data_IF_201766623642
#
_entry.id   IF_201766623642
#
_cell.length_a   1.000
_cell.length_b   1.000
_cell.length_c   1.000
_cell.angle_alpha   90.00
_cell.angle_beta   90.00
_cell.angle_gamma   90.00
#
_symmetry.space_group_name_H-M   'P 1'
#
loop_
_entity.id
_entity.type
_entity.pdbx_description
1 polymer ?
#
# COMPACT_ATOMS: atom_id res chain seq x y z
N UNK A 1 7.11 6.08 -29.70
CA UNK A 1 7.36 4.89 -29.21
C UNK A 1 7.71 5.24 -27.54
N UNK A 2 8.71 6.19 -27.55
CA UNK A 2 8.81 6.86 -26.11
C UNK A 2 8.06 7.46 -24.91
N UNK A 3 6.98 7.38 -25.74
CA UNK A 3 5.83 7.94 -24.51
C UNK A 3 5.55 7.33 -23.84
N UNK A 4 5.20 5.82 -24.35
CA UNK A 4 5.05 5.00 -22.86
C UNK A 4 5.66 4.58 -22.06
N UNK A 5 6.72 3.79 -22.13
CA UNK A 5 7.85 3.87 -21.54
C UNK A 5 8.06 5.02 -20.22
N UNK A 6 8.03 6.46 -20.72
CA UNK A 6 7.87 7.60 -19.31
C UNK A 6 7.10 7.22 -18.94
N UNK A 7 5.59 6.95 -19.62
CA UNK A 7 4.53 6.94 -18.64
C UNK A 7 4.15 6.15 -17.49
N UNK A 8 4.70 4.84 -17.92
CA UNK A 8 4.54 3.88 -16.75
C UNK A 8 5.40 4.39 -15.90
N UNK A 9 6.41 4.40 -15.81
CA UNK A 9 7.77 4.68 -15.26
C UNK A 9 7.41 5.87 -14.41
N UNK A 10 7.20 6.70 -14.61
CA UNK A 10 6.74 8.32 -14.06
C UNK A 10 5.45 7.60 -13.14
N UNK A 11 4.63 7.25 -13.77
CA UNK A 11 3.70 6.39 -12.95
C UNK A 11 3.67 5.38 -11.46
N UNK A 12 4.85 4.82 -11.55
CA UNK A 12 5.56 3.78 -10.95
C UNK A 12 6.23 4.51 -9.88
N UNK A 13 6.80 5.74 -10.16
CA UNK A 13 8.02 6.41 -9.35
C UNK A 13 7.02 7.32 -9.03
N UNK A 14 5.97 8.51 -9.43
CA UNK A 14 5.59 9.35 -8.31
C UNK A 14 3.90 9.12 -7.75
N UNK A 15 3.62 7.79 -8.12
CA UNK A 15 2.42 7.47 -7.84
C UNK A 15 1.37 8.08 -7.88
N UNK A 16 0.99 8.96 -9.06
CA UNK A 16 0.26 10.00 -9.16
C UNK A 16 -1.32 9.38 -9.31
N UNK A 17 -2.43 10.18 -8.73
CA UNK A 17 -3.49 10.27 -9.33
C UNK A 17 -3.54 10.22 -10.81
N UNK A 18 -4.93 9.16 -10.96
CA UNK A 18 -4.90 8.60 -12.64
C UNK A 18 -5.28 10.07 -13.60
N UNK A 19 -6.05 10.92 -12.73
CA UNK A 19 -6.25 12.24 -12.90
C UNK A 19 -5.38 13.89 -13.35
N UNK A 20 -4.30 13.28 -12.75
CA UNK A 20 -3.27 13.88 -12.81
C UNK A 20 -2.33 13.10 -14.09
N UNK A 21 -2.13 12.47 -13.87
CA UNK A 21 -1.08 11.68 -14.77
C UNK A 21 -2.24 11.62 -16.63
N UNK A 22 -2.93 11.44 -15.99
CA UNK A 22 -3.86 11.99 -17.36
C UNK A 22 -3.84 13.18 -17.99
N UNK A 23 -3.95 14.27 -17.02
CA UNK A 23 -3.59 15.18 -17.50
C UNK A 23 -2.17 16.06 -18.18
N UNK A 24 -1.13 15.48 -17.08
CA UNK A 24 0.02 15.73 -17.55
C UNK A 24 0.70 14.68 -19.06
N UNK A 25 -0.55 13.84 -19.51
CA UNK A 25 0.11 13.11 -20.99
C UNK A 25 -0.74 13.57 -22.06
N UNK A 26 -1.81 14.08 -21.92
CA UNK A 26 -2.81 14.84 -22.74
C UNK A 26 -3.83 13.39 -22.90
N UNK A 27 -3.86 12.84 -22.14
CA UNK A 27 -5.00 11.64 -21.90
C UNK A 27 -6.44 11.89 -20.87
N UNK A 28 -7.36 11.24 -21.72
CA UNK A 28 -8.65 10.99 -20.64
C UNK A 28 -8.04 10.22 -19.34
N UNK A 29 -8.90 10.39 -18.53
CA UNK A 29 -8.70 9.19 -16.92
C UNK A 29 -8.91 8.11 -17.08
N UNK A 30 -9.80 7.68 -18.21
CA UNK A 30 -10.03 6.13 -18.73
C UNK A 30 -8.82 5.49 -19.23
N UNK A 31 -8.87 6.50 -20.15
CA UNK A 31 -7.13 5.73 -21.32
C UNK A 31 -5.98 5.71 -20.23
N UNK A 32 -6.20 6.47 -18.94
CA UNK A 32 -4.87 6.84 -17.92
C UNK A 32 -4.65 5.43 -17.47
N UNK A 33 -5.94 4.60 -17.34
CA UNK A 33 -6.05 3.85 -16.44
C UNK A 33 -6.26 2.18 -16.80
N UNK A 34 -6.72 2.42 -18.77
CA UNK A 34 -6.41 1.19 -19.56
C UNK A 34 -4.57 1.25 -19.22
N UNK A 35 -3.66 2.16 -20.05
CA UNK A 35 -2.59 2.06 -20.14
C UNK A 35 -1.87 1.66 -18.92
N UNK A 36 -2.30 2.23 -17.79
CA UNK A 36 -1.21 1.64 -16.87
C UNK A 36 -1.24 0.19 -16.47
N UNK A 37 -2.77 -0.21 -16.81
CA UNK A 37 -2.86 -1.84 -16.80
C UNK A 37 -1.84 -2.32 -17.77
N UNK A 38 -2.46 -2.25 -18.57
CA UNK A 38 -1.67 -2.93 -19.60
C UNK A 38 -0.40 -2.58 -20.04
N UNK A 39 0.30 -1.52 -19.55
CA UNK A 39 1.81 -0.88 -19.38
C UNK A 39 2.86 -1.47 -18.83
N UNK A 40 2.12 -1.72 -17.32
CA UNK A 40 2.56 -2.32 -15.87
C UNK A 40 2.76 -3.83 -16.21
N UNK A 41 1.27 -4.31 -16.83
CA UNK A 41 1.70 -6.16 -17.02
C UNK A 41 2.71 -6.26 -18.15
N UNK A 42 3.00 -5.72 -19.09
CA UNK A 42 4.31 -5.87 -20.64
C UNK A 42 5.19 -5.29 -19.79
N UNK A 43 5.16 -4.53 -19.03
CA UNK A 43 6.95 -4.04 -18.11
C UNK A 43 7.06 -5.33 -17.50
N UNK A 44 6.03 -5.78 -16.58
CA UNK A 44 6.51 -7.02 -15.58
C UNK A 44 6.93 -8.35 -16.34
N UNK A 45 6.07 -8.29 -17.47
CA UNK A 45 6.75 -9.71 -18.49
C UNK A 45 8.39 -9.73 -18.84
N UNK A 46 8.38 -8.18 -19.14
CA UNK A 46 9.70 -8.30 -20.12
C UNK A 46 10.90 -7.88 -18.91
N UNK A 47 10.62 -7.38 -17.64
CA UNK A 47 11.33 -7.80 -16.74
C UNK A 47 11.80 -9.02 -16.50
N UNK A 48 10.98 -9.72 -15.93
CA UNK A 48 10.91 -11.45 -15.82
C UNK A 48 11.23 -11.98 -16.83
N UNK A 49 11.46 -12.12 -18.34
CA UNK A 49 12.16 -12.30 -19.25
C UNK A 49 13.26 -12.08 -19.07
N UNK A 50 13.84 -11.07 -18.88
CA UNK A 50 15.21 -10.11 -19.10
C UNK A 50 16.15 -10.56 -17.40
N UNK A 51 15.31 -11.81 -16.35
CA UNK A 51 16.06 -11.55 -15.34
C UNK A 51 16.16 -9.90 -14.40
N UNK A 52 15.84 -9.38 -14.70
CA UNK A 52 15.30 -8.14 -14.13
C UNK A 52 13.98 -7.63 -13.15
N UNK A 53 13.69 -8.72 -12.78
CA UNK A 53 12.22 -8.64 -12.36
C UNK A 53 12.86 -8.64 -10.99
N UNK A 54 12.17 -7.45 -9.77
CA UNK A 54 12.49 -6.88 -8.16
C UNK A 54 11.73 -7.95 -7.69
N UNK A 55 12.90 -8.84 -6.64
CA UNK A 55 12.43 -9.65 -5.80
C UNK A 55 11.43 -9.36 -4.43
N UNK A 56 10.23 -9.80 -4.55
CA UNK A 56 9.25 -9.08 -3.81
C UNK A 56 9.93 -9.94 -2.60
N UNK A 57 10.12 -10.82 -2.43
CA UNK A 57 10.85 -11.52 -1.00
C UNK A 57 12.25 -11.55 -1.15
N UNK A 58 13.58 -11.05 -0.80
CA UNK A 58 14.83 -11.62 -0.84
C UNK A 58 14.64 -12.87 -0.56
N UNK A 59 15.68 -13.70 -0.49
CA UNK A 59 16.34 -15.23 0.10
C UNK A 59 16.83 -15.25 1.63
N UNK A 60 17.36 -13.65 1.63
CA UNK A 60 17.60 -13.07 3.11
C UNK A 60 16.39 -12.78 4.18
N UNK A 61 14.82 -12.35 3.40
CA UNK A 61 13.66 -12.20 3.96
C UNK A 61 13.20 -13.39 4.22
N UNK A 62 13.21 -14.44 3.01
CA UNK A 62 12.52 -15.61 3.55
C UNK A 62 12.84 -16.29 4.72
N UNK A 63 14.55 -16.24 4.74
CA UNK A 63 15.47 -16.87 5.61
C UNK A 63 15.33 -16.41 6.95
N UNK A 64 15.12 -14.87 6.80
CA UNK A 64 14.58 -14.35 8.33
C UNK A 64 13.01 -14.95 9.02
N UNK A 65 12.19 -14.30 8.07
CA UNK A 65 10.91 -14.91 8.16
C UNK A 65 10.73 -16.61 8.77
N UNK A 66 11.48 -17.71 8.38
CA UNK A 66 11.23 -19.02 8.41
C UNK A 66 11.83 -19.42 9.80
N UNK A 67 12.37 -18.20 10.48
CA UNK A 67 13.50 -17.93 11.79
C UNK A 67 12.68 -17.39 13.07
N UNK A 68 11.90 -16.24 11.96
CA UNK A 68 10.71 -15.52 12.83
C UNK A 68 9.68 -16.37 13.98
N UNK A 69 9.43 -15.86 15.15
CA UNK A 69 8.12 -16.31 15.93
C UNK A 69 7.42 -16.05 15.39
N UNK A 70 5.95 -16.86 15.24
CA UNK A 70 4.74 -15.70 15.19
C UNK A 70 4.79 -14.52 16.14
N UNK A 71 4.91 -13.09 16.22
CA UNK A 71 4.40 -12.45 17.53
C UNK A 71 3.43 -12.00 17.49
N UNK A 72 2.98 -12.32 19.15
CA UNK A 72 1.19 -12.06 19.09
C UNK A 72 1.34 -10.53 19.28
N UNK A 73 1.56 -10.03 17.69
CA UNK A 73 1.22 -8.41 17.51
C UNK A 73 -0.21 -8.29 17.14
N UNK A 74 -1.10 -8.00 17.74
CA UNK A 74 -2.37 -7.61 18.28
C UNK A 74 -2.62 -6.35 18.16
N UNK A 75 -2.19 -6.05 16.55
CA UNK A 75 -2.46 -4.57 16.58
C UNK A 75 -3.78 -4.07 16.29
N UNK A 76 -4.21 -3.49 17.26
CA UNK A 76 -5.81 -3.15 17.33
C UNK A 76 -6.50 -1.76 16.21
N UNK A 77 -6.14 -1.88 14.93
CA UNK A 77 -6.86 -0.99 13.85
C UNK A 77 -8.28 -0.87 14.45
N UNK A 78 -9.12 -1.63 15.53
CA UNK A 78 -10.53 -1.03 15.45
C UNK A 78 -10.92 -0.26 16.44
N UNK A 79 -9.80 0.44 17.22
CA UNK A 79 -10.08 1.45 18.27
C UNK A 79 -10.10 2.69 17.74
N UNK A 80 -10.79 3.49 17.70
CA UNK A 80 -11.30 4.76 16.91
C UNK A 80 -11.49 5.78 18.25
N UNK A 81 -10.62 7.13 18.10
CA UNK A 81 -10.52 8.30 18.67
C UNK A 81 -12.60 8.39 18.94
N UNK A 82 -12.97 8.51 20.36
CA UNK A 82 -14.69 8.78 20.25
C UNK A 82 -14.32 9.58 21.14
N UNK A 83 -15.71 10.72 21.18
CA UNK A 83 -15.50 12.05 21.64
C UNK A 83 -16.34 11.29 23.32
N UNK A 84 -15.64 11.48 24.61
CA UNK A 84 -16.14 11.14 25.78
C UNK A 84 -17.38 11.38 26.25
N UNK A 85 -18.18 10.67 26.56
CA UNK A 85 -19.66 10.52 26.82
C UNK A 85 -19.59 11.27 28.16
N UNK A 86 -20.44 12.45 28.65
CA UNK A 86 -19.90 13.04 29.78
C UNK A 86 -20.65 12.06 31.22
N UNK A 87 -22.03 11.19 30.68
CA UNK A 87 -22.69 10.44 31.78
C UNK A 87 -21.39 9.30 32.20
N UNK A 88 -21.83 9.01 33.26
CA UNK A 88 -20.78 8.01 34.32
C UNK A 88 -21.01 6.34 33.41
N UNK A 89 -22.74 6.22 32.52
CA UNK A 89 -22.37 4.91 32.51
C UNK A 89 -22.19 4.73 31.16
N UNK A 90 -22.02 5.88 30.21
CA UNK A 90 -21.37 6.12 28.88
C UNK A 90 -19.90 5.93 28.83
N UNK A 91 -19.60 6.53 30.09
CA UNK A 91 -17.95 6.79 30.09
C UNK A 91 -17.42 4.79 30.25
N UNK A 92 -17.79 4.10 31.17
CA UNK A 92 -17.69 3.17 31.78
C UNK A 92 -18.03 1.76 30.65
N UNK A 93 -18.98 2.29 29.77
CA UNK A 93 -18.76 1.36 28.41
C UNK A 93 -17.96 1.29 27.48
N UNK A 94 -17.51 2.51 27.38
CA UNK A 94 -16.48 2.51 26.27
C UNK A 94 -15.07 2.86 27.01
N UNK A 95 -14.71 2.27 28.49
CA UNK A 95 -13.53 2.69 28.71
C UNK A 95 -12.32 1.34 28.44
N UNK A 96 -11.60 1.55 27.84
CA UNK A 96 -10.72 0.64 26.80
C UNK A 96 -9.59 0.16 28.04
N UNK A 97 -9.40 0.36 29.16
CA UNK A 97 -8.33 -0.18 30.15
C UNK A 97 -7.21 -0.09 30.02
N UNK A 98 -6.83 0.69 28.59
CA UNK A 98 -5.37 0.70 27.91
C UNK A 98 -4.59 1.64 29.43
N UNK A 99 -5.01 2.52 29.74
CA UNK A 99 -4.20 3.91 30.55
C UNK A 99 -3.69 2.89 32.03
N UNK A 100 -4.62 1.93 32.07
CA UNK A 100 -3.99 0.91 33.35
C UNK A 100 -3.13 -0.31 33.23
N UNK A 101 -3.11 -0.33 32.16
CA UNK A 101 -1.87 -1.49 31.43
C UNK A 101 -0.38 -1.18 31.74
N UNK A 102 -0.21 -1.26 32.72
CA UNK A 102 0.74 -1.47 33.31
C UNK A 102 2.00 -2.18 33.03
N UNK A 103 2.97 -2.19 32.02
CA UNK A 103 3.98 -3.23 31.87
C UNK A 103 4.86 -2.91 32.64
#
# INVERSE_FOLDING_TARGET
MADRLLFILFYLKTYPLQEVIAHLFGLSQPQAHFLIHQLAAVLGKTLAASGHRPARLTEEMLSRLAKERPQDLGIDGTERRVNRPADKLGQRVHYSGKKNATL
#
